data_IF_918353253742
#
_entry.id   IF_918353253742
#
_cell.length_a   1.000
_cell.length_b   1.000
_cell.length_c   1.000
_cell.angle_alpha   90.00
_cell.angle_beta   90.00
_cell.angle_gamma   90.00
#
_symmetry.space_group_name_H-M   'P 1'
#
loop_
_entity.id
_entity.type
_entity.pdbx_description
1 polymer ?
#
# COMPACT_ATOMS: atom_id res chain seq x y z
N UNK A 1 41.07 13.48 -4.93
CA UNK A 1 40.42 12.55 -3.81
C UNK A 1 39.03 12.67 -4.18
N UNK A 2 38.05 12.18 -4.93
CA UNK A 2 37.11 11.63 -5.04
C UNK A 2 35.86 11.63 -4.07
N UNK A 3 35.20 12.55 -3.91
CA UNK A 3 34.51 12.81 -2.90
C UNK A 3 33.03 11.78 -3.21
N UNK A 4 32.56 10.73 -3.03
CA UNK A 4 31.50 9.97 -3.39
C UNK A 4 30.97 10.63 -2.59
N UNK A 5 30.08 11.59 -2.68
CA UNK A 5 28.71 11.78 -2.11
C UNK A 5 27.55 10.85 -1.92
N UNK A 6 27.28 9.70 -0.46
CA UNK A 6 26.58 8.89 -0.65
C UNK A 6 25.19 9.76 -1.25
N UNK A 7 24.40 9.65 -2.35
CA UNK A 7 23.31 10.28 -2.82
C UNK A 7 22.18 9.28 -1.84
N UNK A 8 21.72 10.32 -1.23
CA UNK A 8 20.37 9.89 -0.43
C UNK A 8 19.87 9.20 -1.50
N UNK A 9 19.65 8.28 -1.73
CA UNK A 9 18.59 7.56 -2.46
C UNK A 9 17.07 8.03 -2.29
N UNK A 10 16.95 8.96 -3.15
CA UNK A 10 15.27 9.55 -3.34
C UNK A 10 14.92 8.66 -4.24
N UNK A 11 14.23 8.03 -4.07
CA UNK A 11 13.21 6.64 -4.82
C UNK A 11 12.28 7.05 -6.17
N UNK A 12 12.43 8.94 -5.44
CA UNK A 12 11.36 8.82 -6.94
C UNK A 12 12.77 9.48 -7.89
N UNK A 13 12.53 9.45 -8.98
CA UNK A 13 12.95 9.87 -10.22
C UNK A 13 12.13 11.18 -11.16
N UNK A 14 12.51 12.40 -11.05
CA UNK A 14 12.36 13.18 -11.34
C UNK A 14 12.72 13.69 -12.77
N UNK A 15 11.65 14.05 -14.05
CA UNK A 15 11.78 14.38 -15.04
C UNK A 15 13.18 15.20 -15.63
N UNK A 16 13.05 16.46 -14.51
CA UNK A 16 14.64 17.44 -14.69
C UNK A 16 15.32 16.73 -14.19
N UNK A 17 15.67 15.39 -13.71
CA UNK A 17 16.90 14.49 -14.01
C UNK A 17 17.18 13.94 -14.88
N UNK A 18 16.81 13.91 -15.75
CA UNK A 18 16.85 13.03 -16.89
C UNK A 18 16.96 13.67 -18.37
N UNK A 19 17.55 13.13 -19.09
CA UNK A 19 18.10 13.93 -20.24
C UNK A 19 17.05 13.81 -21.30
N UNK A 20 16.20 15.43 -21.57
CA UNK A 20 15.31 15.72 -22.53
C UNK A 20 14.51 14.99 -22.29
N UNK A 21 13.04 15.42 -23.15
CA UNK A 21 11.46 15.02 -22.76
C UNK A 21 11.02 13.68 -22.57
N UNK A 22 11.92 12.88 -23.36
CA UNK A 22 11.10 11.69 -23.36
C UNK A 22 11.63 10.26 -22.93
N UNK A 23 13.14 11.04 -22.34
CA UNK A 23 13.65 10.04 -21.36
C UNK A 23 12.89 9.14 -20.58
N UNK A 24 11.59 9.99 -19.78
CA UNK A 24 10.97 9.10 -18.83
C UNK A 24 10.13 8.32 -19.27
N UNK A 25 9.43 8.19 -20.48
CA UNK A 25 8.47 7.38 -21.64
C UNK A 25 9.00 6.45 -21.92
N UNK A 26 10.39 6.36 -22.47
CA UNK A 26 11.68 5.53 -22.58
C UNK A 26 11.98 4.16 -21.13
N UNK A 27 12.23 4.78 -20.40
CA UNK A 27 12.83 3.85 -19.55
C UNK A 27 11.83 3.19 -18.74
N UNK A 28 10.70 4.14 -18.85
CA UNK A 28 8.64 3.06 -18.47
C UNK A 28 8.62 1.95 -19.65
N UNK A 29 8.85 2.07 -21.06
CA UNK A 29 8.74 1.39 -21.76
C UNK A 29 9.83 0.10 -21.61
N UNK A 30 10.70 0.42 -21.63
CA UNK A 30 11.64 -0.82 -21.41
C UNK A 30 11.94 -1.32 -19.80
N UNK A 31 10.49 -0.94 -18.83
CA UNK A 31 10.36 -1.69 -17.69
C UNK A 31 11.87 -1.02 -16.47
N UNK A 32 12.58 -0.44 -17.08
CA UNK A 32 13.72 0.32 -16.02
C UNK A 32 12.46 0.72 -14.62
N UNK A 33 11.59 1.41 -15.15
CA UNK A 33 11.14 2.49 -13.96
C UNK A 33 9.38 2.07 -14.12
N UNK A 34 8.53 2.90 -12.73
CA UNK A 34 7.32 2.77 -12.92
C UNK A 34 6.71 3.85 -12.65
N UNK A 35 6.02 4.72 -13.83
CA UNK A 35 5.44 6.40 -14.09
C UNK A 35 4.41 6.29 -12.61
N UNK A 36 4.31 7.47 -12.02
CA UNK A 36 4.05 7.91 -11.04
C UNK A 36 2.66 8.77 -11.58
N UNK A 37 3.37 9.49 -12.10
CA UNK A 37 2.49 10.87 -12.79
C UNK A 37 3.97 11.40 -14.44
N UNK A 38 2.99 12.60 -15.03
CA UNK A 38 3.72 12.95 -16.31
C UNK A 38 5.53 13.32 -15.79
N UNK A 39 5.86 13.62 -14.19
CA UNK A 39 7.20 14.04 -14.47
C UNK A 39 8.05 13.68 -12.53
N UNK A 40 7.21 12.12 -12.28
CA UNK A 40 8.10 11.41 -11.78
C UNK A 40 7.92 10.12 -11.74
N UNK A 41 8.73 8.94 -11.04
CA UNK A 41 8.69 7.23 -11.18
C UNK A 41 9.52 6.99 -10.14
N UNK A 42 9.35 5.82 -10.04
CA UNK A 42 10.36 5.51 -9.21
C UNK A 42 10.89 4.04 -9.80
N UNK A 43 12.18 3.53 -9.36
CA UNK A 43 12.63 2.14 -9.86
C UNK A 43 12.26 1.07 -9.83
N UNK A 44 12.49 0.45 -10.70
CA UNK A 44 11.74 -1.14 -10.69
C UNK A 44 12.33 -2.16 -9.83
N UNK A 45 13.52 -1.71 -9.70
CA UNK A 45 14.09 -2.51 -8.81
C UNK A 45 13.74 -2.32 -7.05
N UNK A 46 13.26 -0.80 -6.52
CA UNK A 46 12.53 -0.90 -5.60
C UNK A 46 11.26 -1.12 -5.39
N UNK A 47 10.69 -1.84 -6.02
CA UNK A 47 9.67 -2.43 -6.08
C UNK A 47 9.83 -3.49 -5.33
N UNK A 48 10.78 -4.17 -6.10
CA UNK A 48 10.71 -5.61 -6.32
C UNK A 48 11.24 -6.06 -4.19
N UNK A 49 11.61 -5.23 -3.57
CA UNK A 49 11.60 -5.20 -2.48
C UNK A 49 10.98 -4.86 -1.17
N UNK A 50 10.44 -5.48 -0.14
CA UNK A 50 9.45 -4.69 0.69
C UNK A 50 10.62 -3.59 1.52
N UNK A 51 11.33 -3.34 1.49
CA UNK A 51 11.89 -2.40 2.11
C UNK A 51 11.59 -1.14 1.00
N UNK A 52 12.11 -1.30 0.07
CA UNK A 52 12.10 -0.25 -1.28
C UNK A 52 10.27 0.17 -1.68
N UNK A 53 9.82 -0.95 -1.76
CA UNK A 53 7.48 -0.28 -1.57
C UNK A 53 7.84 0.36 -0.42
N UNK A 54 8.33 0.20 0.95
CA UNK A 54 7.96 0.95 2.22
C UNK A 54 8.63 2.56 1.68
N UNK A 55 9.65 2.46 1.35
CA UNK A 55 10.18 3.49 1.09
C UNK A 55 9.41 4.48 0.26
N UNK A 56 8.94 4.33 -1.00
CA UNK A 56 7.98 4.05 -2.10
C UNK A 56 6.79 4.87 -1.40
N UNK A 57 6.41 4.01 -0.21
CA UNK A 57 4.92 4.69 -0.02
C UNK A 57 5.09 5.43 0.64
N UNK A 58 6.35 5.59 1.85
CA UNK A 58 6.27 6.46 3.00
C UNK A 58 6.86 7.90 2.16
N UNK A 59 7.10 8.31 1.24
CA UNK A 59 7.12 8.99 0.54
C UNK A 59 6.40 9.85 0.10
N UNK A 60 5.05 8.89 -0.82
CA UNK A 60 3.88 9.18 -1.31
C UNK A 60 2.99 9.41 -0.73
N UNK A 61 2.99 8.86 0.92
CA UNK A 61 1.89 8.91 1.74
C UNK A 61 1.81 10.31 2.44
N UNK A 62 0.51 11.17 2.71
CA UNK A 62 0.95 12.23 3.57
C UNK A 62 1.60 12.08 5.10
N UNK A 63 1.91 13.00 5.67
CA UNK A 63 2.55 13.12 6.85
C UNK A 63 1.95 12.60 8.30
N UNK A 64 2.65 11.62 9.14
CA UNK A 64 1.82 11.33 10.12
C UNK A 64 0.69 10.64 10.30
N UNK A 65 0.99 9.76 9.20
CA UNK A 65 -0.25 8.72 8.56
C UNK A 65 0.16 7.76 8.94
N UNK A 66 -0.63 6.42 8.57
CA UNK A 66 -0.45 4.87 8.37
C UNK A 66 -0.93 4.49 7.37
N UNK A 67 -0.49 4.17 6.42
CA UNK A 67 -1.27 3.38 5.26
C UNK A 67 -1.63 1.67 5.78
N UNK A 68 -2.70 1.78 4.99
CA UNK A 68 -3.45 0.37 5.26
C UNK A 68 -4.05 0.38 3.65
N UNK A 69 -5.20 -0.50 3.82
CA UNK A 69 -6.01 -1.16 2.41
C UNK A 69 -4.85 -1.87 1.12
N UNK A 70 -5.42 -0.63 0.01
CA UNK A 70 -4.67 -1.70 -1.21
C UNK A 70 -3.42 -1.01 -1.42
N UNK A 71 -2.74 0.27 -0.58
CA UNK A 71 -1.51 0.90 -0.35
C UNK A 71 -0.61 -0.06 0.75
N UNK A 72 -1.09 -0.51 1.98
CA UNK A 72 -0.48 -1.53 2.41
C UNK A 72 -0.27 -3.04 1.96
N UNK A 73 -1.43 -3.19 1.22
CA UNK A 73 -1.41 -4.49 0.20
C UNK A 73 -0.20 -4.65 -0.20
N UNK A 74 -0.56 -3.33 -1.37
CA UNK A 74 0.77 -3.11 -2.49
C UNK A 74 2.41 -2.88 -1.41
N UNK A 75 2.67 -2.58 0.01
CA UNK A 75 4.15 -2.79 0.69
C UNK A 75 3.95 -4.26 0.96
N UNK A 76 3.39 -5.06 1.03
CA UNK A 76 3.33 -6.45 1.42
C UNK A 76 3.66 -7.20 0.45
N UNK A 77 2.66 -7.06 -0.89
CA UNK A 77 2.78 -7.93 -1.61
C UNK A 77 3.49 -7.59 -3.09
N UNK A 78 3.76 -6.21 -3.06
CA UNK A 78 4.07 -6.05 -4.89
C UNK A 78 3.27 -5.84 -5.44
N UNK A 79 3.46 -5.81 -6.68
CA UNK A 79 2.51 -5.67 -8.27
C UNK A 79 2.51 -4.01 -8.53
N UNK A 80 1.58 -3.44 -9.72
CA UNK A 80 1.05 -2.49 -10.12
C UNK A 80 1.07 -1.36 -8.83
N UNK A 81 1.80 -0.22 -8.34
CA UNK A 81 1.46 0.40 -7.59
C UNK A 81 0.01 1.12 -7.77
N UNK A 82 -0.70 1.05 -6.76
CA UNK A 82 -2.48 1.42 -6.48
C UNK A 82 -2.57 3.26 -7.13
N UNK A 83 -3.77 3.09 -7.62
CA UNK A 83 -4.47 4.80 -8.23
C UNK A 83 -5.21 5.17 -6.85
N UNK A 84 -4.73 4.53 -5.77
CA UNK A 84 -5.75 5.44 -4.66
C UNK A 84 -4.23 5.91 -3.51
N UNK A 85 -3.96 6.26 -3.10
CA UNK A 85 -3.10 6.07 -1.49
C UNK A 85 -4.00 6.12 -0.44
N UNK A 86 -3.77 4.84 0.82
CA UNK A 86 -4.76 4.32 1.30
C UNK A 86 -4.56 4.51 2.54
N UNK A 87 -5.06 5.68 3.68
CA UNK A 87 -4.55 6.17 4.99
C UNK A 87 -5.52 6.29 5.95
N UNK A 88 -4.85 5.78 7.21
CA UNK A 88 -5.23 6.00 8.30
C UNK A 88 -5.25 7.30 9.36
N UNK A 89 -5.87 8.22 8.97
CA UNK A 89 -5.69 9.73 9.77
C UNK A 89 -7.46 10.09 10.18
N UNK A 90 -6.64 11.72 10.74
CA UNK A 90 -8.32 11.84 11.43
C UNK A 90 -8.52 13.36 10.10
N UNK A 91 -7.43 13.57 9.43
CA UNK A 91 -7.29 14.87 8.25
C UNK A 91 -8.05 14.62 7.16
N UNK A 92 -8.81 15.69 6.55
CA UNK A 92 -8.96 15.25 4.74
C UNK A 92 -7.53 15.88 3.80
N UNK A 93 -7.78 15.14 2.72
CA UNK A 93 -7.02 15.59 2.01
C UNK A 93 -7.65 15.65 0.92
N UNK A 94 -7.41 16.59 -0.10
CA UNK A 94 -8.03 17.36 -1.14
C UNK A 94 -7.49 17.06 -2.11
N UNK A 95 -6.28 17.30 -2.23
CA UNK A 95 -5.19 17.21 -3.31
C UNK A 95 -4.68 15.67 -3.69
N UNK A 96 -4.89 15.51 -4.56
CA UNK A 96 -4.46 13.99 -5.63
C UNK A 96 -2.56 14.30 -5.18
N UNK A 97 -1.91 13.27 -4.87
CA UNK A 97 -0.51 13.09 -4.24
C UNK A 97 -0.49 11.92 -5.89
N UNK A 98 0.58 12.97 -6.68
CA UNK A 98 1.04 12.60 -7.71
C UNK A 98 0.35 11.48 -8.95
N UNK A 99 -0.59 12.07 -9.33
CA UNK A 99 -2.13 11.52 -9.79
C UNK A 99 -3.28 10.70 -9.15
N UNK A 100 -3.11 10.82 -7.38
CA UNK A 100 -3.46 9.69 -6.70
C UNK A 100 -4.31 9.99 -5.85
N UNK A 101 -5.97 10.14 -5.51
CA UNK A 101 -6.66 10.36 -4.36
C UNK A 101 -5.87 9.48 -3.41
N UNK A 102 -6.28 10.77 -2.35
CA UNK A 102 -6.03 10.20 -0.63
C UNK A 102 -7.31 9.52 -0.54
N UNK A 103 -7.62 8.26 0.18
CA UNK A 103 -8.72 7.85 0.63
C UNK A 103 -8.12 7.46 2.16
N UNK A 104 -8.71 8.22 2.86
CA UNK A 104 -8.47 8.08 4.63
C UNK A 104 -9.66 7.32 5.18
N UNK A 105 -9.15 6.51 6.10
CA UNK A 105 -9.92 5.75 6.78
C UNK A 105 -9.50 6.52 8.07
N UNK A 106 -11.12 7.00 9.22
CA UNK A 106 -11.37 7.64 9.80
C UNK A 106 -11.53 6.19 11.00
N UNK A 107 -10.35 5.20 11.28
CA UNK A 107 -10.30 3.84 12.55
C UNK A 107 -9.51 4.30 13.11
N UNK A 108 -9.60 4.00 14.61
CA UNK A 108 -8.49 3.07 15.12
C UNK A 108 -7.84 2.29 14.48
N UNK A 109 -5.94 2.43 14.61
CA UNK A 109 -5.72 1.62 14.49
C UNK A 109 -4.15 1.61 15.64
N UNK A 110 -4.43 0.91 16.48
CA UNK A 110 -3.63 0.42 17.90
C UNK A 110 -2.26 -0.34 17.13
N UNK A 111 -1.55 -0.08 18.34
CA UNK A 111 0.09 -0.46 18.01
C UNK A 111 0.20 -1.64 17.32
N UNK A 112 -0.57 -2.79 17.79
CA UNK A 112 -0.81 -4.34 17.30
C UNK A 112 -1.22 -4.33 16.12
N UNK A 113 -1.62 -3.43 15.46
CA UNK A 113 -2.38 -3.76 14.50
C UNK A 113 -1.44 -2.43 12.99
N UNK A 114 0.00 -2.28 13.92
CA UNK A 114 0.62 -1.29 12.84
C UNK A 114 1.78 -2.20 12.73
N UNK A 115 2.81 -2.12 12.11
CA UNK A 115 4.15 -2.54 11.18
C UNK A 115 4.75 -1.27 11.16
N UNK A 116 6.19 -1.13 11.51
CA UNK A 116 6.96 -0.39 11.20
C UNK A 116 8.29 -1.26 10.15
N UNK A 117 8.24 -0.31 8.96
CA UNK A 117 9.06 -1.31 8.10
C UNK A 117 10.09 0.03 7.42
N UNK A 118 11.55 0.09 7.90
CA UNK A 118 11.58 1.75 7.91
C UNK A 118 11.52 2.83 8.45
N UNK A 119 10.71 3.95 7.79
CA UNK A 119 10.25 5.06 8.16
C UNK A 119 8.27 4.90 8.72
N UNK A 120 8.09 3.80 7.27
CA UNK A 120 6.61 3.89 7.15
C UNK A 120 6.20 3.67 8.09
N UNK A 121 5.27 3.86 8.86
CA UNK A 121 4.12 3.22 9.16
C UNK A 121 2.73 2.40 8.40
N UNK A 122 2.78 1.18 8.71
CA UNK A 122 1.75 0.44 8.29
C UNK A 122 1.05 -0.27 9.00
N UNK A 123 -0.40 -0.79 8.44
CA UNK A 123 -1.33 -1.94 9.01
C UNK A 123 -0.59 -3.35 8.80
N UNK A 124 -0.47 -4.05 9.68
CA UNK A 124 -0.03 -5.39 9.66
C UNK A 124 -1.08 -5.87 8.90
N UNK A 125 0.08 -7.41 8.32
CA UNK A 125 -0.68 -8.09 7.07
C UNK A 125 -2.03 -8.50 7.69
N UNK A 126 -2.33 -9.14 8.40
CA UNK A 126 -3.73 -9.61 9.11
C UNK A 126 -4.67 -7.83 9.27
N UNK A 127 -4.19 -6.97 9.69
CA UNK A 127 -5.24 -5.89 9.53
C UNK A 127 -5.25 -5.16 8.25
N UNK A 128 -4.41 -5.25 7.18
CA UNK A 128 -4.49 -5.05 6.21
C UNK A 128 -5.31 -5.37 5.51
N UNK A 129 -5.53 -7.50 5.14
CA UNK A 129 -6.09 -7.90 4.59
C UNK A 129 -7.53 -7.59 5.55
N UNK A 130 -8.08 -7.15 6.69
CA UNK A 130 -9.33 -7.00 7.52
C UNK A 130 -9.46 -5.87 7.01
N UNK A 131 -8.78 -4.76 6.73
CA UNK A 131 -9.14 -3.54 5.86
C UNK A 131 -9.75 -3.48 4.25
N UNK A 132 -8.57 -4.75 3.08
CA UNK A 132 -9.77 -4.72 1.97
C UNK A 132 -11.00 -5.50 2.21
N UNK A 133 -11.11 -6.56 3.10
CA UNK A 133 -12.03 -7.39 3.05
C UNK A 133 -13.23 -5.95 3.49
N UNK A 134 -13.08 -4.91 4.45
CA UNK A 134 -14.33 -4.06 4.38
C UNK A 134 -14.56 -3.01 3.73
N UNK A 135 -13.54 -3.03 2.17
CA UNK A 135 -13.92 -1.69 1.50
C UNK A 135 -15.38 -2.10 0.80
N UNK A 136 -16.02 -0.67 0.52
CA UNK A 136 -17.56 -1.32 -0.18
C UNK A 136 -16.90 -1.74 -1.83
N UNK A 137 -17.74 -2.45 -2.50
CA UNK A 137 -17.53 -3.12 -3.88
C UNK A 137 -17.66 -1.57 -4.45
N UNK A 138 -17.61 -0.58 -4.64
CA UNK A 138 -18.03 0.82 -5.38
C UNK A 138 -15.99 1.35 -5.12
N UNK A 139 -15.62 0.94 -3.95
CA UNK A 139 -14.19 1.52 -4.07
C UNK A 139 -13.04 0.54 -4.65
N UNK A 140 -13.04 -0.63 -4.71
CA UNK A 140 -12.22 -2.00 -5.36
C UNK A 140 -13.05 -2.63 -5.74
N UNK A 141 -13.07 -3.25 -6.77
CA UNK A 141 -13.70 -4.37 -7.07
C UNK A 141 -13.35 -5.74 -6.52
N UNK A 142 -14.37 -6.01 -6.07
CA UNK A 142 -14.37 -7.24 -4.80
C UNK A 142 -13.75 -8.51 -5.31
N UNK A 143 -13.44 -8.89 -6.47
CA UNK A 143 -12.43 -9.91 -6.53
C UNK A 143 -10.94 -9.75 -6.56
N UNK A 144 -10.72 -8.16 -7.29
CA UNK A 144 -8.91 -7.92 -6.66
C UNK A 144 -8.72 -7.36 -5.45
N UNK A 145 -9.67 -6.85 -4.49
CA UNK A 145 -9.52 -7.14 -2.90
C UNK A 145 -9.10 -8.50 -2.20
N UNK A 146 -10.47 -9.84 -3.06
CA UNK A 146 -10.24 -10.85 -2.62
C UNK A 146 -8.94 -11.69 -2.34
N UNK A 147 -8.51 -11.24 -4.36
CA UNK A 147 -7.39 -11.95 -4.61
C UNK A 147 -5.48 -11.60 -3.87
N UNK A 148 -5.82 -10.22 -3.44
CA UNK A 148 -4.83 -9.79 -2.66
C UNK A 148 -4.61 -10.20 -1.19
N UNK A 149 -6.30 -10.76 -0.59
CA UNK A 149 -5.98 -11.23 0.74
C UNK A 149 -5.70 -12.41 0.92
N UNK A 150 -5.88 -13.58 -0.68
CA UNK A 150 -6.05 -14.64 -1.04
C UNK A 150 -3.92 -15.02 -1.23
N UNK A 151 -3.56 -13.82 -1.84
CA UNK A 151 -1.84 -13.21 -1.69
C UNK A 151 -1.38 -13.77 -0.40
N UNK A 152 -2.19 -12.81 0.47
CA UNK A 152 -1.57 -12.40 1.94
C UNK A 152 -1.26 -13.53 3.02
N UNK A 153 -2.64 -14.33 2.62
CA UNK A 153 -2.75 -15.71 3.01
C UNK A 153 -1.72 -17.12 2.59
N UNK A 154 -1.79 -17.30 1.64
CA UNK A 154 -0.77 -18.09 0.69
C UNK A 154 0.92 -17.41 1.04
N UNK A 155 1.32 -16.35 0.96
CA UNK A 155 2.23 -15.98 1.33
C UNK A 155 2.74 -16.53 3.10
N UNK A 156 2.12 -16.96 3.98
CA UNK A 156 2.25 -16.97 5.30
C UNK A 156 2.15 -15.84 6.17
N UNK A 157 1.89 -15.15 5.87
CA UNK A 157 1.89 -13.46 6.32
C UNK A 157 0.50 -13.36 7.73
N UNK A 158 -0.14 -13.90 7.62
CA UNK A 158 -1.26 -13.80 7.97
C UNK A 158 -2.44 -15.06 7.48
N UNK A 159 -3.39 -15.70 8.51
CA UNK A 159 -3.88 -16.23 8.52
C UNK A 159 -5.77 -15.68 8.62
N UNK A 160 -6.70 -16.79 8.36
CA UNK A 160 -7.90 -16.33 8.65
C UNK A 160 -8.91 -15.99 9.79
N UNK A 161 -8.07 -16.63 10.65
CA UNK A 161 -8.27 -16.86 12.04
C UNK A 161 -7.71 -15.60 12.84
N UNK A 162 -6.63 -14.88 12.51
CA UNK A 162 -6.23 -13.60 12.98
C UNK A 162 -6.97 -11.95 12.28
N UNK A 163 -7.51 -12.31 11.31
CA UNK A 163 -8.31 -11.80 10.78
C UNK A 163 -9.78 -11.77 11.49
N UNK A 164 -10.30 -12.72 12.06
CA UNK A 164 -11.53 -12.74 12.71
C UNK A 164 -11.52 -12.15 14.20
N UNK A 165 -9.93 -12.51 14.76
CA UNK A 165 -10.05 -12.03 16.20
C UNK A 165 -9.90 -10.45 15.90
N UNK A 166 -9.61 -9.63 15.06
CA UNK A 166 -9.37 -8.26 15.00
C UNK A 166 -10.82 -7.78 14.10
N UNK A 167 -11.75 -8.60 13.64
CA UNK A 167 -12.90 -8.22 13.24
C UNK A 167 -14.06 -8.18 14.72
N UNK A 168 -13.71 -9.32 15.64
CA UNK A 168 -14.38 -9.48 17.15
C UNK A 168 -14.10 -8.67 17.88
N UNK A 169 -12.68 -7.74 18.03
CA UNK A 169 -12.40 -6.57 18.75
C UNK A 169 -13.20 -5.47 18.02
N UNK A 170 -13.25 -5.36 16.93
CA UNK A 170 -14.20 -3.91 16.10
C UNK A 170 -15.25 -4.40 15.36
N UNK A 171 -16.53 -5.11 15.90
CA UNK A 171 -17.78 -5.28 15.27
C UNK A 171 -18.53 -4.19 14.79
N UNK A 172 -17.90 -2.87 14.92
CA UNK A 172 -18.76 -1.90 14.74
C UNK A 172 -18.48 -1.16 13.34
N UNK A 173 -17.32 -1.47 12.74
CA UNK A 173 -16.54 -0.92 11.53
C UNK A 173 -17.55 -1.43 10.50
N UNK A 174 -17.68 -0.36 9.86
CA UNK A 174 -18.84 -0.44 8.34
C UNK A 174 -18.38 -1.84 7.36
N UNK A 175 -19.10 -3.00 7.03
CA UNK A 175 -19.08 -3.96 6.54
C UNK A 175 -18.42 -5.07 7.11
N UNK A 176 -18.31 -5.40 8.61
CA UNK A 176 -17.54 -6.28 9.54
C UNK A 176 -18.21 -7.29 9.65
N UNK A 177 -19.70 -7.41 9.21
CA UNK A 177 -20.57 -8.63 9.35
C UNK A 177 -19.95 -9.65 7.83
N UNK A 178 -20.26 -8.80 6.80
CA UNK A 178 -19.77 -8.87 5.64
C UNK A 178 -17.67 -9.80 5.48
N UNK A 179 -17.11 -9.06 6.18
CA UNK A 179 -15.73 -8.98 5.77
C UNK A 179 -16.07 -10.75 7.26
N UNK A 180 -16.16 -10.66 8.19
CA UNK A 180 -16.49 -12.17 8.69
C UNK A 180 -16.74 -13.35 8.44
N UNK A 181 -17.83 -13.19 7.54
CA UNK A 181 -18.56 -14.19 6.87
C UNK A 181 -17.67 -14.91 5.80
N UNK A 182 -16.69 -13.83 4.87
CA UNK A 182 -15.47 -13.93 4.13
C UNK A 182 -14.58 -14.52 4.83
N UNK A 183 -14.05 -14.05 5.59
CA UNK A 183 -13.14 -15.20 6.18
C UNK A 183 -13.20 -16.60 7.04
N UNK A 184 -14.41 -16.27 7.31
CA UNK A 184 -15.38 -18.03 7.79
C UNK A 184 -14.97 -19.38 6.93
N UNK A 185 -15.27 -18.16 5.57
CA UNK A 185 -15.26 -19.09 4.26
C UNK A 185 -13.87 -19.35 4.24
N UNK A 186 -12.76 -18.43 3.79
CA UNK A 186 -11.58 -19.06 3.94
C UNK A 186 -11.27 -20.02 5.08
N UNK A 187 -10.94 -20.07 6.45
CA UNK A 187 -10.52 -20.27 7.56
C UNK A 187 -10.54 -22.00 7.30
N UNK A 188 -11.52 -22.85 6.03
CA UNK A 188 -10.95 -24.29 5.96
C UNK A 188 -9.72 -24.25 4.71
N UNK A 189 -9.39 -22.79 4.09
CA UNK A 189 -8.49 -23.32 3.00
C UNK A 189 -6.91 -23.36 3.57
N UNK A 190 -6.52 -22.52 4.62
CA UNK A 190 -5.42 -21.79 4.90
C UNK A 190 -5.13 -22.41 6.55
#
# INVERSE_FOLDING_TARGET
MTSSTTAAMFPLLRDDALPGPMSMRRLAEIGAIHQLDDDSAYLSEDAETLFGRANITNILKPFNTVSCAVSAAWVWLGGRFPDTIDVISTSHYRAPIRGRRVRVFNRKAPRDHIATIGSLQVTTPARTACDLALLPATEHPGREAAAMIYAMMDSGRCKPRDCLDILDENRYWANAPRARTFFEYLAPCF
#
